data_IF_004470032598
#
_entry.id   IF_004470032598
#
_cell.length_a   1.000
_cell.length_b   1.000
_cell.length_c   1.000
_cell.angle_alpha   90.00
_cell.angle_beta   90.00
_cell.angle_gamma   90.00
#
_symmetry.space_group_name_H-M   'P 1'
#
loop_
_entity.id
_entity.type
_entity.pdbx_description
1 polymer ?
#
# COMPACT_ATOMS: atom_id res chain seq x y z
N UNK A 1 -41.53 9.35 -25.27
CA UNK A 1 -41.76 9.28 -23.14
C UNK A 1 -40.29 9.23 -22.80
N UNK A 2 -39.19 9.20 -23.24
CA UNK A 2 -37.63 8.89 -22.48
C UNK A 2 -36.99 10.06 -22.69
N UNK A 3 -37.55 11.28 -22.22
CA UNK A 3 -37.08 12.77 -22.37
C UNK A 3 -38.12 13.59 -21.41
N UNK A 4 -38.80 13.09 -21.35
CA UNK A 4 -39.98 13.48 -19.48
C UNK A 4 -39.25 12.96 -18.30
N UNK A 5 -38.78 11.80 -18.12
CA UNK A 5 -38.14 10.95 -17.13
C UNK A 5 -36.71 11.87 -16.83
N UNK A 6 -35.87 12.66 -17.35
CA UNK A 6 -34.69 13.38 -16.94
C UNK A 6 -34.94 14.15 -16.34
N UNK A 7 -36.15 15.45 -16.95
CA UNK A 7 -36.25 16.24 -16.06
C UNK A 7 -36.87 16.81 -14.63
N UNK A 8 -37.57 15.55 -14.40
CA UNK A 8 -37.95 14.92 -12.40
C UNK A 8 -37.01 14.41 -11.33
N UNK A 9 -36.11 14.40 -12.21
CA UNK A 9 -34.76 13.79 -11.13
C UNK A 9 -33.95 15.05 -10.69
N UNK A 10 -33.90 15.67 -11.88
CA UNK A 10 -33.26 17.18 -11.46
C UNK A 10 -33.89 18.07 -10.27
N UNK A 11 -35.05 18.20 -10.08
CA UNK A 11 -35.62 19.17 -9.30
C UNK A 11 -35.67 18.43 -8.04
N UNK A 12 -35.52 17.23 -7.52
CA UNK A 12 -35.70 16.82 -6.15
C UNK A 12 -34.15 17.19 -5.38
N UNK A 13 -33.06 17.50 -6.21
CA UNK A 13 -31.68 17.51 -5.69
C UNK A 13 -31.82 19.23 -5.11
N UNK A 14 -32.55 19.95 -4.87
CA UNK A 14 -32.43 21.55 -4.81
C UNK A 14 -33.15 21.44 -3.57
N UNK A 15 -34.09 21.23 -2.42
CA UNK A 15 -35.12 21.35 -1.41
C UNK A 15 -34.33 21.08 0.09
N UNK A 16 -32.84 20.40 -0.07
CA UNK A 16 -32.39 19.92 1.18
C UNK A 16 -31.35 21.12 1.68
N UNK A 17 -31.30 22.56 1.59
CA UNK A 17 -29.89 23.56 1.88
C UNK A 17 -30.64 24.68 2.11
N UNK A 18 -31.11 24.39 3.35
CA UNK A 18 -31.66 25.63 4.12
C UNK A 18 -32.99 25.25 5.74
N UNK A 19 -31.77 24.56 6.43
CA UNK A 19 -32.32 24.37 7.95
C UNK A 19 -31.34 24.22 8.78
N UNK A 20 -30.35 25.18 9.77
CA UNK A 20 -29.71 24.97 10.83
C UNK A 20 -28.53 25.67 11.21
N UNK A 21 -28.87 27.41 10.77
CA UNK A 21 -27.95 27.81 11.98
C UNK A 21 -29.09 28.45 12.69
N UNK A 22 -28.90 28.14 14.02
CA UNK A 22 -28.96 29.11 15.45
C UNK A 22 -27.94 28.22 16.53
N UNK A 23 -26.96 29.11 16.76
CA UNK A 23 -27.05 30.21 17.64
C UNK A 23 -27.12 29.60 18.96
N UNK A 24 -25.67 29.50 19.95
CA UNK A 24 -25.52 30.19 21.31
C UNK A 24 -24.83 30.25 21.85
N UNK A 25 -23.79 31.24 21.89
CA UNK A 25 -22.39 31.76 22.74
C UNK A 25 -22.96 31.79 23.79
N UNK A 26 -21.79 31.15 24.95
CA UNK A 26 -21.88 31.88 26.30
C UNK A 26 -20.66 31.65 27.00
N UNK A 27 -19.71 32.73 27.12
CA UNK A 27 -18.35 32.69 27.36
C UNK A 27 -18.20 32.25 28.78
N UNK A 28 -17.59 31.73 29.12
CA UNK A 28 -16.55 31.07 30.52
C UNK A 28 -15.37 30.81 30.31
N UNK A 29 -14.47 31.91 31.19
CA UNK A 29 -12.78 31.63 31.24
C UNK A 29 -12.59 30.55 32.21
N UNK A 30 -12.00 29.65 32.13
CA UNK A 30 -10.76 29.39 32.94
C UNK A 30 -9.29 28.53 32.30
N UNK A 31 -8.43 28.79 32.38
CA UNK A 31 -7.33 28.00 31.88
C UNK A 31 -7.26 26.92 32.98
N UNK A 32 -6.69 25.97 32.05
CA UNK A 32 -5.78 24.78 32.41
C UNK A 32 -5.04 23.57 30.78
N UNK A 33 -4.02 24.31 31.06
CA UNK A 33 -3.31 23.13 30.17
C UNK A 33 -2.87 21.77 30.35
N UNK A 34 -3.44 20.93 30.07
CA UNK A 34 -2.87 19.83 29.63
C UNK A 34 -2.46 19.17 28.12
N UNK A 35 -0.96 19.08 27.65
CA UNK A 35 -0.80 18.22 26.77
C UNK A 35 -1.64 17.03 26.88
N UNK A 36 -2.13 16.61 25.85
CA UNK A 36 -2.51 15.44 25.53
C UNK A 36 -2.17 14.40 24.23
N UNK A 37 -1.26 14.04 23.79
CA UNK A 37 -0.41 13.18 22.85
C UNK A 37 -1.46 12.69 22.35
N UNK A 38 -1.22 12.83 21.32
CA UNK A 38 -2.11 12.01 20.10
C UNK A 38 -1.77 10.43 19.84
N UNK A 39 -1.77 9.97 20.60
CA UNK A 39 -0.75 8.61 20.63
C UNK A 39 -2.16 7.51 20.33
N UNK A 40 -3.68 7.67 20.29
CA UNK A 40 -5.10 6.95 20.41
C UNK A 40 -5.37 6.23 18.79
N UNK A 41 -4.83 6.98 17.56
CA UNK A 41 -5.76 6.80 16.45
C UNK A 41 -4.87 5.89 15.61
N UNK A 42 -3.62 5.59 15.84
CA UNK A 42 -2.89 4.25 14.97
C UNK A 42 -3.28 2.68 15.93
N UNK A 43 -3.47 2.73 17.21
CA UNK A 43 -3.33 1.26 17.39
C UNK A 43 -5.34 0.98 17.50
N UNK A 44 -6.23 1.88 17.44
CA UNK A 44 -7.30 1.48 17.42
C UNK A 44 -7.91 0.92 15.94
N UNK A 45 -7.12 1.57 14.95
CA UNK A 45 -7.30 1.51 13.96
C UNK A 45 -6.46 -0.03 13.39
N UNK A 46 -5.56 -0.17 13.86
CA UNK A 46 -4.89 -1.31 13.36
C UNK A 46 -5.50 -2.79 14.15
N UNK A 47 -6.29 -2.67 15.26
CA UNK A 47 -6.88 -3.58 16.06
C UNK A 47 -8.20 -4.02 15.04
N UNK A 48 -8.89 -2.68 14.57
CA UNK A 48 -9.97 -3.11 13.41
C UNK A 48 -9.83 -3.35 12.20
N UNK A 49 -8.57 -3.41 11.71
CA UNK A 49 -8.39 -3.95 10.51
C UNK A 49 -7.58 -5.37 11.00
N UNK A 50 -7.05 -6.07 11.89
CA UNK A 50 -7.04 -7.37 12.35
C UNK A 50 -8.62 -8.11 12.85
N UNK A 51 -9.45 -7.44 13.20
CA UNK A 51 -10.98 -7.95 13.08
C UNK A 51 -11.38 -8.51 12.07
N UNK A 52 -10.99 -7.44 10.83
CA UNK A 52 -11.70 -7.70 10.05
C UNK A 52 -11.16 -8.56 8.95
N UNK A 53 -9.74 -8.55 8.49
CA UNK A 53 -9.29 -10.30 8.62
C UNK A 53 -9.56 -11.12 9.17
N UNK A 54 -9.45 -11.18 10.64
CA UNK A 54 -9.85 -12.49 11.17
C UNK A 54 -11.69 -13.03 10.78
N UNK A 55 -12.25 -11.88 10.81
CA UNK A 55 -13.49 -12.21 10.31
C UNK A 55 -14.13 -12.34 9.21
N UNK A 56 -13.34 -11.95 8.33
CA UNK A 56 -13.20 -12.63 6.39
C UNK A 56 -12.60 -13.95 7.25
N UNK A 57 -11.84 -14.28 7.65
CA UNK A 57 -11.43 -15.56 7.53
C UNK A 57 -9.69 -15.92 6.47
N UNK A 58 -9.54 -14.50 5.66
CA UNK A 58 -8.57 -14.17 4.93
C UNK A 58 -8.01 -13.01 4.68
N UNK A 59 -6.48 -13.68 4.46
CA UNK A 59 -5.90 -12.05 4.25
C UNK A 59 -5.55 -12.00 2.41
N UNK A 60 -5.74 -10.84 2.04
CA UNK A 60 -6.12 -10.58 1.08
C UNK A 60 -4.81 -9.39 0.73
N UNK A 61 -3.46 -10.20 -0.20
CA UNK A 61 -2.51 -10.18 -0.40
C UNK A 61 -2.03 -8.97 -1.88
N UNK A 62 -1.40 -8.31 -1.93
CA UNK A 62 -1.24 -7.37 -3.34
C UNK A 62 0.24 -7.84 -3.35
N UNK A 63 0.73 -8.54 -4.28
CA UNK A 63 1.66 -8.92 -4.89
C UNK A 63 1.51 -8.66 -6.82
N UNK A 64 2.89 -8.08 -7.18
CA UNK A 64 3.58 -8.93 -8.67
C UNK A 64 4.23 -9.87 -8.62
N UNK A 65 4.54 -10.31 -10.75
CA UNK A 65 5.20 -11.10 -10.75
C UNK A 65 6.89 -10.70 -10.78
N UNK A 66 7.41 -11.66 -9.44
CA UNK A 66 8.38 -11.26 -9.08
C UNK A 66 9.73 -12.40 -8.86
N UNK A 67 9.96 -12.78 -9.66
CA UNK A 67 10.52 -14.60 -9.71
C UNK A 67 12.18 -14.18 -8.77
N UNK A 68 12.44 -14.84 -7.40
CA UNK A 68 11.97 -15.96 -7.03
C UNK A 68 11.35 -15.48 -6.00
N UNK A 69 10.33 -14.02 -5.65
CA UNK A 69 10.17 -13.83 -4.68
C UNK A 69 8.35 -14.07 -4.81
N UNK A 70 7.94 -13.62 -5.68
CA UNK A 70 6.58 -14.05 -6.13
C UNK A 70 6.37 -14.59 -7.48
N UNK A 71 6.30 -15.35 -7.81
CA UNK A 71 5.36 -16.00 -9.23
C UNK A 71 4.77 -17.16 -9.67
N UNK A 72 4.22 -17.34 -10.68
CA UNK A 72 3.50 -18.23 -10.52
C UNK A 72 4.33 -19.59 -11.28
N UNK A 73 3.75 -20.79 -10.90
CA UNK A 73 4.64 -22.15 -11.33
C UNK A 73 3.00 -22.76 -12.28
N UNK A 74 3.94 -23.82 -13.15
CA UNK A 74 3.01 -23.74 -14.50
C UNK A 74 2.11 -24.42 -14.26
N UNK A 75 1.29 -24.12 -13.40
CA UNK A 75 -0.17 -24.82 -12.64
C UNK A 75 -1.24 -23.43 -12.53
N UNK A 76 -0.53 -22.38 -12.94
CA UNK A 76 -0.91 -21.11 -12.39
C UNK A 76 -0.88 -20.30 -10.79
N UNK A 77 -0.17 -21.59 -9.81
CA UNK A 77 -0.40 -21.61 -8.93
C UNK A 77 0.57 -20.53 -8.51
N UNK A 78 0.46 -19.77 -7.38
CA UNK A 78 1.70 -18.56 -6.92
C UNK A 78 2.33 -19.14 -5.82
N UNK A 79 3.86 -19.25 -5.89
CA UNK A 79 4.78 -19.71 -4.96
C UNK A 79 6.24 -18.60 -5.21
N UNK A 80 7.42 -18.66 -4.34
CA UNK A 80 7.95 -18.23 -4.20
C UNK A 80 8.52 -17.83 -2.59
N UNK A 81 9.40 -17.45 -2.59
CA UNK A 81 9.82 -16.86 -1.00
C UNK A 81 8.73 -16.18 0.26
N UNK A 82 7.54 -15.23 -0.89
CA UNK A 82 7.53 -14.20 0.21
C UNK A 82 5.13 -14.74 0.02
N UNK A 83 5.28 -15.72 -1.33
CA UNK A 83 4.52 -16.19 -1.47
C UNK A 83 3.70 -17.30 -0.19
N UNK A 84 5.34 -17.91 0.25
CA UNK A 84 5.71 -19.26 1.07
C UNK A 84 5.09 -19.14 2.91
N UNK A 85 5.99 -17.54 2.81
CA UNK A 85 6.20 -16.95 4.09
C UNK A 85 4.42 -16.37 4.40
N UNK A 86 3.89 -15.53 3.83
CA UNK A 86 2.77 -15.32 3.59
C UNK A 86 2.04 -16.59 4.11
N UNK A 87 1.67 -17.49 3.63
CA UNK A 87 1.02 -18.76 3.99
C UNK A 87 1.31 -19.11 5.19
N UNK A 88 2.40 -19.22 5.52
CA UNK A 88 2.63 -19.73 6.32
C UNK A 88 2.23 -18.81 8.12
N UNK A 89 2.33 -17.63 7.45
CA UNK A 89 2.34 -16.58 8.68
C UNK A 89 0.59 -16.56 8.89
N UNK A 90 -0.86 -16.53 7.70
CA UNK A 90 -1.93 -17.08 7.84
C UNK A 90 -2.16 -18.24 8.35
N UNK A 91 -1.25 -19.34 8.15
CA UNK A 91 -2.05 -20.97 9.06
C UNK A 91 -1.20 -20.51 10.10
N UNK A 92 -0.54 -19.70 10.71
CA UNK A 92 -0.31 -19.27 11.87
C UNK A 92 -1.54 -18.40 12.42
N UNK A 93 -1.95 -17.69 12.13
CA UNK A 93 -3.18 -16.63 12.10
C UNK A 93 -4.84 -17.86 12.49
N UNK A 94 -4.47 -18.86 11.45
CA UNK A 94 -5.92 -19.90 11.51
C UNK A 94 -7.05 -19.12 10.65
N UNK A 95 -6.13 -18.45 9.09
CA UNK A 95 -7.10 -17.88 8.00
C UNK A 95 -6.35 -17.96 6.98
N UNK A 96 -6.67 -17.99 5.39
CA UNK A 96 -6.63 -18.49 4.80
C UNK A 96 -5.93 -16.96 3.45
N UNK A 97 -5.34 -17.21 2.34
CA UNK A 97 -4.64 -15.97 1.56
C UNK A 97 -4.97 -16.26 0.52
N UNK A 98 -5.24 -15.15 0.14
CA UNK A 98 -5.43 -14.64 -1.51
C UNK A 98 -4.61 -13.81 -1.98
N UNK A 99 -4.24 -13.81 -3.26
CA UNK A 99 -3.24 -13.31 -3.66
C UNK A 99 -3.71 -12.20 -4.91
N UNK A 100 -3.59 -10.90 -4.92
CA UNK A 100 -4.30 -9.83 -5.99
C UNK A 100 -3.06 -9.52 -6.50
N UNK A 101 -2.76 -9.35 -8.14
CA UNK A 101 -1.83 -8.31 -8.65
C UNK A 101 -2.23 -7.34 -8.83
N UNK A 102 -1.01 -6.49 -8.43
CA UNK A 102 -1.72 -5.25 -8.46
C UNK A 102 -0.27 -4.54 -9.86
N UNK A 103 -0.85 -3.80 -9.81
CA UNK A 103 -0.34 -2.65 -10.49
C UNK A 103 0.78 -1.64 -9.67
N UNK A 104 2.40 -1.95 -9.24
CA UNK A 104 2.97 -1.54 -8.00
C UNK A 104 2.88 -0.23 -8.37
N UNK A 105 2.76 0.84 -9.18
CA UNK A 105 2.48 2.10 -8.81
C UNK A 105 1.36 2.56 -8.45
N UNK A 106 0.25 1.79 -8.27
CA UNK A 106 -0.86 2.06 -7.41
C UNK A 106 -0.68 1.26 -6.34
N UNK A 107 0.34 0.84 -5.92
CA UNK A 107 0.29 -0.84 -4.22
C UNK A 107 -0.26 0.42 -3.60
N UNK A 108 -0.14 1.55 -2.94
CA UNK A 108 -0.73 2.35 -2.46
C UNK A 108 -1.98 2.73 -2.23
N UNK A 109 -2.40 3.34 -3.24
CA UNK A 109 -3.91 2.98 -3.80
C UNK A 109 -5.11 1.79 -3.36
N UNK A 110 -4.70 0.68 -4.13
CA UNK A 110 -4.91 -0.10 -3.50
C UNK A 110 -4.99 -0.40 -2.10
N UNK A 111 -3.73 -0.75 -1.57
CA UNK A 111 -3.83 -0.82 0.00
C UNK A 111 -5.02 0.26 0.96
N UNK A 112 -4.73 1.55 0.14
CA UNK A 112 -5.96 2.14 1.46
C UNK A 112 -7.13 2.24 0.80
N UNK A 113 -7.38 1.93 -0.39
CA UNK A 113 -9.09 1.93 -0.37
C UNK A 113 -9.24 0.74 -0.23
N UNK A 114 -8.78 -0.43 0.35
CA UNK A 114 -9.02 -1.60 0.74
C UNK A 114 -9.43 -2.97 0.40
N UNK A 115 -8.94 -2.61 -0.99
CA UNK A 115 -9.02 -3.47 -2.05
C UNK A 115 -7.79 -4.85 -1.53
N UNK A 116 -6.90 -4.61 -0.90
CA UNK A 116 -6.18 -5.59 -0.44
C UNK A 116 -5.73 -5.21 0.70
N UNK A 117 -5.15 -6.04 1.43
CA UNK A 117 -4.74 -5.98 3.61
C UNK A 117 -3.57 -5.71 3.62
N UNK A 118 -2.38 -6.04 2.68
CA UNK A 118 -0.75 -5.69 2.78
C UNK A 118 -1.00 -5.59 1.31
N UNK A 119 0.58 -5.02 1.29
CA UNK A 119 1.40 -5.52 0.15
C UNK A 119 2.88 -6.79 0.92
N UNK A 120 2.47 -7.56 0.05
CA UNK A 120 3.74 -8.86 0.51
C UNK A 120 4.42 -8.95 -0.92
N UNK A 121 5.77 -8.38 -1.15
CA UNK A 121 6.13 -8.58 -2.72
C UNK A 121 7.33 -8.16 -2.16
N UNK A 122 8.44 -8.52 -1.43
CA UNK A 122 9.95 -7.94 -1.16
C UNK A 122 9.98 -6.16 -1.27
N UNK A 123 9.13 -6.01 -0.52
CA UNK A 123 9.47 -4.07 -0.51
C UNK A 123 10.75 -3.91 -0.03
N UNK A 124 10.96 -3.15 -0.43
CA UNK A 124 12.40 -2.21 -0.08
C UNK A 124 11.47 -1.22 1.30
N UNK A 125 12.14 -1.02 2.38
CA UNK A 125 11.95 0.03 3.34
C UNK A 125 12.75 0.96 3.16
N UNK A 126 11.67 2.21 2.61
CA UNK A 126 12.06 3.41 1.88
C UNK A 126 10.85 4.51 3.12
N UNK A 127 11.58 6.23 2.81
CA UNK A 127 10.84 6.72 3.76
C UNK A 127 9.39 7.04 2.66
N UNK A 128 9.20 6.70 1.66
CA UNK A 128 8.05 6.87 0.75
C UNK A 128 7.77 5.64 1.83
N UNK A 129 7.78 4.56 1.49
CA UNK A 129 6.79 3.64 2.20
C UNK A 129 6.15 4.01 3.38
N UNK A 130 7.51 4.16 4.61
CA UNK A 130 7.33 4.83 5.78
C UNK A 130 6.26 6.15 6.03
N UNK A 131 5.80 7.19 4.96
CA UNK A 131 5.10 7.85 4.92
C UNK A 131 3.52 7.46 4.49
N UNK A 132 3.64 6.30 3.52
CA UNK A 132 2.50 5.70 3.15
C UNK A 132 1.57 4.60 3.35
N UNK A 133 2.20 4.15 4.55
CA UNK A 133 1.83 2.36 5.15
C UNK A 133 2.57 2.32 6.29
N UNK A 134 1.95 1.65 7.52
CA UNK A 134 2.56 0.56 8.67
C UNK A 134 3.12 -0.19 7.64
N UNK A 135 4.60 -0.43 8.60
CA UNK A 135 5.50 -1.25 7.91
C UNK A 135 5.58 -2.59 9.22
N UNK A 136 5.81 -3.93 8.72
CA UNK A 136 6.75 -5.37 9.73
C UNK A 136 7.96 -4.59 9.92
N UNK A 137 8.46 -5.35 10.78
CA UNK A 137 9.91 -5.65 11.27
C UNK A 137 10.42 -6.28 9.57
N UNK A 138 11.33 -5.82 9.68
CA UNK A 138 12.65 -6.26 8.39
C UNK A 138 12.52 -7.82 8.32
N UNK A 139 12.65 -8.50 7.25
CA UNK A 139 12.36 -10.30 7.35
C UNK A 139 13.70 -10.59 6.34
N UNK A 140 13.76 -10.23 5.55
CA UNK A 140 14.97 -9.90 4.38
C UNK A 140 15.95 -8.89 4.13
N UNK A 141 16.98 -8.78 3.94
CA UNK A 141 18.20 -8.80 3.78
C UNK A 141 18.30 -7.90 2.07
N UNK A 142 18.03 -6.42 1.81
CA UNK A 142 18.25 -6.51 0.22
C UNK A 142 18.96 -5.27 -0.03
N UNK A 143 19.23 -5.39 -1.62
CA UNK A 143 20.41 -4.41 -1.79
C UNK A 143 19.97 -3.91 -3.47
N UNK A 144 19.64 -2.80 -4.10
CA UNK A 144 19.19 -2.33 -5.38
C UNK A 144 21.19 -2.63 -5.90
N UNK A 145 21.14 -3.59 -7.17
CA UNK A 145 22.21 -3.71 -8.04
C UNK A 145 21.91 -3.33 -9.38
N UNK A 146 23.09 -2.82 -10.62
CA UNK A 146 22.77 -3.14 -11.39
C UNK A 146 23.37 -3.92 -12.21
N UNK A 147 22.41 -4.87 -12.67
CA UNK A 147 22.89 -5.65 -13.82
C UNK A 147 23.04 -5.12 -15.61
N UNK A 148 24.28 -5.33 -15.96
CA UNK A 148 24.73 -5.41 -17.19
C UNK A 148 25.84 -6.36 -17.90
N UNK A 149 25.77 -6.09 -19.14
CA UNK A 149 26.55 -6.92 -19.82
C UNK A 149 28.07 -7.01 -19.57
N UNK A 150 28.18 -8.57 -19.14
CA UNK A 150 29.19 -9.01 -18.69
C UNK A 150 30.81 -8.39 -19.33
N UNK A 151 30.80 -7.94 -20.68
CA UNK A 151 31.81 -7.28 -20.83
C UNK A 151 32.00 -5.66 -20.46
N UNK A 152 30.66 -5.02 -19.94
CA UNK A 152 30.90 -4.20 -19.16
C UNK A 152 31.30 -3.27 -18.50
N UNK A 153 31.10 -4.73 -17.51
CA UNK A 153 32.20 -4.84 -15.84
C UNK A 153 32.99 -4.18 -15.64
N UNK A 154 34.15 -4.35 -16.51
CA UNK A 154 35.79 -3.73 -16.39
C UNK A 154 35.56 -2.19 -16.95
N UNK A 155 34.51 -1.49 -17.24
CA UNK A 155 34.19 -0.34 -17.73
C UNK A 155 33.53 0.62 -16.83
N UNK A 156 32.10 -0.22 -15.91
CA UNK A 156 31.64 0.60 -14.87
C UNK A 156 31.76 -0.87 -13.84
N UNK A 157 33.11 -0.48 -13.19
CA UNK A 157 33.12 -1.10 -12.04
C UNK A 157 32.70 -1.38 -10.51
N UNK A 158 32.15 -0.15 -10.97
CA UNK A 158 32.26 0.72 -9.22
C UNK A 158 30.56 1.91 -9.43
N UNK A 159 30.58 2.45 -8.75
CA UNK A 159 29.03 3.54 -9.08
C UNK A 159 29.47 4.33 -8.76
N UNK A 160 30.45 4.98 -9.08
CA UNK A 160 31.30 6.18 -9.53
C UNK A 160 31.32 6.01 -11.33
N UNK A 161 31.65 5.35 -11.55
CA UNK A 161 32.15 5.01 -13.00
C UNK A 161 30.89 4.85 -13.81
N UNK A 162 29.88 4.53 -13.55
CA UNK A 162 28.05 4.45 -13.78
C UNK A 162 27.86 5.75 -13.91
N UNK A 163 27.55 6.23 -12.58
CA UNK A 163 27.43 8.31 -12.12
C UNK A 163 28.07 8.95 -13.24
N UNK A 164 29.16 9.14 -13.71
CA UNK A 164 29.88 9.72 -14.31
C UNK A 164 29.74 9.34 -15.73
N UNK A 165 29.23 8.44 -16.17
CA UNK A 165 29.09 7.94 -17.69
C UNK A 165 27.81 8.00 -18.48
N UNK A 166 27.28 8.71 -19.61
CA UNK A 166 26.21 8.63 -20.56
C UNK A 166 25.62 7.27 -20.65
N UNK A 167 24.67 7.10 -19.61
CA UNK A 167 24.02 5.50 -19.64
C UNK A 167 22.37 5.88 -19.72
N UNK A 168 22.32 5.03 -20.46
CA UNK A 168 20.68 4.97 -20.11
C UNK A 168 19.92 3.35 -19.24
N UNK A 169 19.91 4.26 -18.32
CA UNK A 169 19.48 2.68 -17.40
C UNK A 169 17.61 2.80 -17.26
N UNK A 170 17.39 1.39 -17.10
CA UNK A 170 16.05 0.95 -17.29
C UNK A 170 15.71 0.67 -15.98
N UNK A 171 14.59 1.08 -15.32
CA UNK A 171 14.25 0.68 -13.70
C UNK A 171 12.17 0.12 -13.74
N UNK A 172 12.56 -0.20 -12.88
CA UNK A 172 10.79 -0.19 -12.65
C UNK A 172 10.22 0.88 -12.01
N UNK A 173 9.33 1.45 -12.76
CA UNK A 173 8.40 2.81 -11.95
C UNK A 173 8.20 2.46 -10.50
N UNK A 174 7.98 3.40 -9.42
CA UNK A 174 7.96 3.47 -8.40
C UNK A 174 8.55 2.74 -7.50
N UNK A 175 9.67 2.06 -8.22
CA UNK A 175 10.42 0.38 -7.66
C UNK A 175 11.58 1.53 -6.81
N UNK A 176 12.10 0.97 -5.66
CA UNK A 176 13.58 1.46 -4.74
C UNK A 176 14.62 1.87 -5.86
N UNK A 177 14.72 1.32 -7.06
CA UNK A 177 15.90 1.13 -7.70
C UNK A 177 15.56 2.95 -9.33
N UNK A 178 14.40 3.62 -8.94
CA UNK A 178 13.97 4.42 -9.33
C UNK A 178 14.56 6.13 -8.72
N UNK A 179 14.76 5.44 -6.98
CA UNK A 179 14.88 7.12 -6.23
C UNK A 179 17.01 6.96 -5.96
#
# INVERSE_FOLDING_TARGET
MKKFLSVILALAMVACVVAGFAGCSKSGKDENAASSTSQSDSTVKTVADLDKVKDANKLVIGITDYEPIDYQDKDGKWIGFDADLSRAVAQKMGIDVEFVVINWDNKFIELNSGTIDCIWNGMTVSDSVKTNCDISDAYAGNSQVVVMKKNSLSKYADADAIKNADLTIAVEKGSAGET
#
